data_IF_777574511994
#
_entry.id   IF_777574511994
#
_cell.length_a   1.000
_cell.length_b   1.000
_cell.length_c   1.000
_cell.angle_alpha   90.00
_cell.angle_beta   90.00
_cell.angle_gamma   90.00
#
_symmetry.space_group_name_H-M   'P 1'
#
loop_
_entity.id
_entity.type
_entity.pdbx_description
1 polymer ?
#
# COMPACT_ATOMS: atom_id res chain seq x y z
N UNK A 1 -38.62 -38.92 8.18
CA UNK A 1 -38.33 -37.58 8.77
C UNK A 1 -37.06 -36.95 9.12
N UNK A 2 -36.23 -38.08 9.41
CA UNK A 2 -34.70 -38.20 9.45
C UNK A 2 -33.81 -37.91 8.21
N UNK A 3 -33.92 -37.92 7.19
CA UNK A 3 -33.53 -38.29 5.91
C UNK A 3 -33.72 -36.50 5.55
N UNK A 4 -34.85 -36.05 5.47
CA UNK A 4 -35.32 -34.65 5.19
C UNK A 4 -34.73 -33.68 6.25
N UNK A 5 -34.61 -33.88 7.48
CA UNK A 5 -33.21 -32.79 8.50
C UNK A 5 -31.94 -33.36 8.48
N UNK A 6 -31.34 -34.35 7.88
CA UNK A 6 -30.20 -34.51 7.35
C UNK A 6 -29.47 -34.09 5.82
N UNK A 7 -30.61 -33.46 5.10
CA UNK A 7 -30.27 -33.09 3.52
C UNK A 7 -30.96 -31.32 3.89
N UNK A 8 -31.19 -31.34 4.89
CA UNK A 8 -31.71 -29.19 5.51
C UNK A 8 -30.43 -29.42 5.89
N UNK A 9 -29.91 -30.13 6.92
CA UNK A 9 -28.51 -29.22 7.62
C UNK A 9 -27.25 -29.71 6.81
N UNK A 10 -27.50 -30.57 5.51
CA UNK A 10 -26.12 -30.16 4.71
C UNK A 10 -26.08 -29.49 3.87
N UNK A 11 -27.14 -28.89 3.25
CA UNK A 11 -27.25 -27.73 2.51
C UNK A 11 -27.36 -26.38 3.20
N UNK A 12 -27.50 -26.51 4.32
CA UNK A 12 -27.40 -24.76 5.40
C UNK A 12 -25.91 -25.28 5.37
N UNK A 13 -25.19 -26.23 6.57
CA UNK A 13 -23.63 -26.29 5.87
C UNK A 13 -22.92 -25.85 4.72
N UNK A 14 -23.17 -26.33 3.85
CA UNK A 14 -22.52 -25.99 2.63
C UNK A 14 -22.64 -24.90 2.25
N UNK A 15 -23.72 -24.41 2.55
CA UNK A 15 -24.00 -23.02 1.82
C UNK A 15 -23.05 -21.74 2.90
N UNK A 16 -23.32 -22.16 3.96
CA UNK A 16 -22.17 -21.23 4.64
C UNK A 16 -20.98 -21.56 4.56
N UNK A 17 -20.07 -22.48 4.29
CA UNK A 17 -19.06 -22.79 3.99
C UNK A 17 -18.43 -22.24 2.62
N UNK A 18 -19.26 -22.30 1.85
CA UNK A 18 -19.28 -21.34 0.53
C UNK A 18 -18.96 -20.33 0.86
N UNK A 19 -19.82 -19.53 1.14
CA UNK A 19 -20.29 -18.18 2.19
C UNK A 19 -18.66 -17.68 2.67
N UNK A 20 -18.22 -18.50 3.41
CA UNK A 20 -16.99 -18.21 4.25
C UNK A 20 -15.84 -18.09 3.50
N UNK A 21 -15.80 -19.41 2.49
CA UNK A 21 -14.85 -19.37 1.48
C UNK A 21 -14.72 -18.38 0.45
N UNK A 22 -15.94 -17.92 0.02
CA UNK A 22 -15.93 -16.72 -1.25
C UNK A 22 -15.63 -15.28 -0.39
N UNK A 23 -16.09 -15.33 0.41
CA UNK A 23 -15.63 -13.50 1.67
C UNK A 23 -14.20 -13.55 1.70
N UNK A 24 -13.73 -14.52 2.40
CA UNK A 24 -12.33 -14.63 2.45
C UNK A 24 -11.72 -14.59 1.13
N UNK A 25 -11.93 -14.93 -0.19
CA UNK A 25 -11.37 -14.96 -1.24
C UNK A 25 -11.40 -13.77 -1.83
N UNK A 26 -12.67 -12.87 -1.81
CA UNK A 26 -12.86 -11.24 -2.21
C UNK A 26 -11.73 -10.64 -1.37
N UNK A 27 -11.62 -10.82 0.46
CA UNK A 27 -11.06 -9.73 0.55
C UNK A 27 -9.61 -10.32 0.13
N UNK A 28 -9.13 -11.31 0.29
CA UNK A 28 -7.30 -11.30 -0.57
C UNK A 28 -7.38 -10.44 -1.84
N UNK A 29 -8.24 -11.38 -2.46
CA UNK A 29 -8.00 -10.36 -3.76
C UNK A 29 -8.23 -9.11 -3.94
N UNK A 30 -9.35 -8.55 -3.10
CA UNK A 30 -8.68 -6.76 -3.06
C UNK A 30 -7.65 -6.26 -2.50
N UNK A 31 -7.43 -6.81 -1.52
CA UNK A 31 -5.79 -6.52 -1.07
C UNK A 31 -4.17 -6.73 -2.22
N UNK A 32 -4.62 -8.13 -3.04
CA UNK A 32 -3.70 -8.13 -3.70
C UNK A 32 -4.09 -7.06 -4.59
N UNK A 33 -5.24 -6.47 -5.03
CA UNK A 33 -5.34 -5.88 -6.39
C UNK A 33 -5.14 -4.35 -5.83
N UNK A 34 -4.86 -4.02 -4.48
CA UNK A 34 -4.53 -2.74 -4.16
C UNK A 34 -2.87 -2.68 -3.96
N UNK A 35 -2.27 -3.49 -3.92
CA UNK A 35 -1.08 -3.50 -4.11
C UNK A 35 -0.67 -3.49 -5.47
N UNK A 36 -0.64 -3.95 -6.34
CA UNK A 36 -0.43 -4.44 -7.40
C UNK A 36 -1.05 -3.40 -8.73
N UNK A 37 -2.39 -2.46 -8.41
CA UNK A 37 -2.80 -1.52 -8.67
C UNK A 37 -2.01 -0.65 -8.96
N UNK A 38 -2.35 -0.24 -7.05
CA UNK A 38 -2.03 1.71 -6.60
C UNK A 38 -0.21 1.51 -7.25
N UNK A 39 0.60 0.82 -7.29
CA UNK A 39 1.63 1.58 -7.88
C UNK A 39 1.72 1.45 -9.10
N UNK A 40 0.99 1.14 -9.94
CA UNK A 40 0.98 1.36 -11.54
C UNK A 40 0.27 2.74 -11.73
N UNK A 41 -0.69 2.72 -11.01
CA UNK A 41 -1.29 3.87 -11.35
C UNK A 41 -0.65 5.50 -10.96
N UNK A 42 -0.61 5.45 -9.28
CA UNK A 42 0.00 6.02 -8.22
C UNK A 42 1.41 6.72 -8.59
N UNK A 43 1.80 7.05 -9.44
CA UNK A 43 3.29 7.46 -9.76
C UNK A 43 3.41 8.83 -8.99
N UNK A 44 3.60 9.45 -7.24
CA UNK A 44 3.62 10.87 -6.96
C UNK A 44 4.63 11.83 -8.13
N UNK A 45 3.50 12.81 -8.64
CA UNK A 45 4.11 13.85 -9.98
C UNK A 45 4.86 14.80 -8.95
N UNK A 46 6.68 14.85 -9.34
CA UNK A 46 7.17 15.40 -8.79
C UNK A 46 7.75 16.66 -10.31
N UNK A 47 6.74 16.94 -11.18
CA UNK A 47 7.16 18.01 -11.76
C UNK A 47 7.41 19.43 -11.21
N UNK A 48 6.09 19.68 -10.56
CA UNK A 48 6.01 20.96 -9.92
C UNK A 48 7.25 21.53 -8.68
N UNK A 49 8.12 20.84 -8.03
CA UNK A 49 9.15 20.72 -7.37
C UNK A 49 10.29 21.00 -8.06
N UNK A 50 10.76 20.36 -9.16
CA UNK A 50 11.35 20.36 -10.42
C UNK A 50 12.46 21.79 -10.31
N UNK A 51 13.36 21.67 -9.75
CA UNK A 51 14.30 23.19 -9.63
C UNK A 51 13.95 24.21 -9.03
N UNK A 52 12.74 23.77 -7.45
CA UNK A 52 12.70 24.39 -6.16
C UNK A 52 14.11 24.18 -5.52
N UNK A 53 14.41 24.51 -4.19
CA UNK A 53 15.37 24.51 -2.92
C UNK A 53 14.28 23.79 -2.00
N UNK A 54 14.73 22.93 -1.36
CA UNK A 54 13.78 22.08 -0.62
C UNK A 54 15.22 21.79 0.85
N UNK A 55 14.46 22.57 1.86
CA UNK A 55 15.56 22.66 3.37
C UNK A 55 15.17 20.97 4.06
N UNK A 56 15.90 20.13 3.93
CA UNK A 56 15.88 18.95 4.76
C UNK A 56 16.67 18.98 6.10
N UNK A 57 15.83 19.35 7.39
CA UNK A 57 16.17 19.25 8.64
C UNK A 57 16.68 18.00 8.83
N UNK A 58 18.12 17.36 9.70
CA UNK A 58 18.36 16.46 10.32
C UNK A 58 18.50 15.23 9.39
N UNK A 59 19.57 16.30 8.37
CA UNK A 59 19.69 15.11 6.81
C UNK A 59 21.40 14.49 6.82
N UNK A 60 21.58 14.84 8.67
CA UNK A 60 22.87 14.59 9.26
C UNK A 60 23.54 12.72 8.95
N UNK A 61 22.56 12.00 9.34
CA UNK A 61 22.18 10.63 9.19
C UNK A 61 20.83 10.01 9.24
N UNK A 62 21.27 8.75 9.44
CA UNK A 62 19.81 8.03 9.40
C UNK A 62 18.76 7.98 8.52
N UNK A 63 17.60 8.28 8.43
CA UNK A 63 16.80 8.09 7.98
C UNK A 63 16.50 9.80 6.82
N UNK A 64 16.92 10.49 7.44
CA UNK A 64 17.10 11.99 6.88
C UNK A 64 18.09 12.11 5.73
N UNK A 65 19.34 11.35 5.71
CA UNK A 65 20.66 11.03 5.10
C UNK A 65 19.83 10.52 4.04
N UNK A 66 19.22 9.19 4.18
CA UNK A 66 18.92 8.74 2.75
C UNK A 66 17.80 9.12 1.75
N UNK A 67 17.09 10.24 2.34
CA UNK A 67 15.79 11.01 2.08
C UNK A 67 16.61 12.36 1.31
N UNK A 68 17.52 12.66 1.79
CA UNK A 68 18.52 13.69 0.99
C UNK A 68 19.03 13.27 0.11
N UNK A 69 20.16 12.14 -0.12
CA UNK A 69 20.22 11.08 -0.98
C UNK A 69 19.26 11.15 -2.43
N UNK A 70 18.60 10.48 -1.63
CA UNK A 70 16.76 10.33 -2.75
C UNK A 70 16.64 10.92 -3.64
N UNK A 71 16.38 12.29 -2.65
CA UNK A 71 15.79 13.61 -3.86
C UNK A 71 16.97 13.99 -4.61
N UNK A 72 18.31 14.06 -4.17
CA UNK A 72 19.50 14.37 -5.23
C UNK A 72 19.49 13.75 -6.46
N UNK A 73 19.21 12.26 -6.35
CA UNK A 73 19.40 11.41 -7.29
C UNK A 73 18.04 11.53 -8.12
N UNK A 74 16.64 11.77 -7.75
CA UNK A 74 15.65 12.49 -8.78
C UNK A 74 15.85 13.44 -9.37
N UNK A 75 16.95 14.26 -9.22
CA UNK A 75 16.97 15.75 -10.12
C UNK A 75 15.92 16.54 -9.39
N UNK A 76 15.28 16.87 -8.07
CA UNK A 76 13.70 17.39 -8.04
C UNK A 76 14.56 18.57 -7.71
N UNK A 77 15.19 18.54 -6.73
CA UNK A 77 15.53 20.06 -6.20
C UNK A 77 17.14 20.38 -5.99
N UNK A 78 17.43 21.63 -5.59
CA UNK A 78 18.58 21.73 -4.69
C UNK A 78 18.44 21.77 -3.51
N UNK A 79 19.45 20.67 -2.98
CA UNK A 79 19.06 20.55 -1.51
C UNK A 79 20.29 21.52 -0.64
N UNK A 80 19.33 22.64 0.40
CA UNK A 80 20.45 22.56 1.15
C UNK A 80 20.49 21.94 2.84
N UNK A 81 21.09 21.19 2.97
CA UNK A 81 21.25 20.75 4.53
C UNK A 81 21.19 21.93 5.45
N UNK A 82 20.15 22.18 6.25
CA UNK A 82 19.98 23.16 7.69
C UNK A 82 20.34 22.30 8.79
N UNK A 83 21.64 22.94 9.53
CA UNK A 83 22.23 22.64 10.44
C UNK A 83 22.00 23.74 11.57
N UNK A 84 20.93 23.30 12.81
CA UNK A 84 20.60 23.70 13.71
C UNK A 84 22.20 23.30 14.15
N UNK A 85 22.82 24.83 14.38
CA UNK A 85 23.94 24.38 15.56
C UNK A 85 23.97 23.89 17.30
#
# INVERSE_FOLDING_TARGET
>A
MFDLLHSALYWVLKTYIVYRIVRTAVALWSTVAIYIIAPLFYKPNFDPYKGRWTVVTGGTDGIGKAYTIELAKKWITQICPYWSK
#
